data_IF_362527185206
#
_entry.id   IF_362527185206
#
_cell.length_a   1.000
_cell.length_b   1.000
_cell.length_c   1.000
_cell.angle_alpha   90.00
_cell.angle_beta   90.00
_cell.angle_gamma   90.00
#
_symmetry.space_group_name_H-M   'P 1'
#
loop_
_entity.id
_entity.type
_entity.pdbx_description
1 polymer ?
#
# COMPACT_ATOMS: atom_id res chain seq x y z
N UNK A 1 -13.14 14.16 -8.79
CA UNK A 1 -13.43 12.99 -9.20
C UNK A 1 -12.58 12.22 -8.07
N UNK A 2 -12.72 10.57 -8.02
CA UNK A 2 -11.81 10.14 -6.90
C UNK A 2 -10.79 9.19 -8.16
N UNK A 3 -9.27 9.50 -7.53
CA UNK A 3 -8.40 8.66 -8.19
C UNK A 3 -8.60 7.37 -8.27
N UNK A 4 -8.00 6.97 -9.57
CA UNK A 4 -7.95 5.26 -9.40
C UNK A 4 -6.61 4.87 -9.67
N UNK A 5 -5.77 5.58 -9.23
CA UNK A 5 -4.13 5.19 -9.36
C UNK A 5 -3.70 5.00 -7.80
N UNK A 6 -2.65 3.83 -7.63
CA UNK A 6 -2.37 2.96 -6.48
C UNK A 6 -0.69 3.30 -6.67
N UNK A 7 -0.14 3.68 -5.30
CA UNK A 7 1.19 3.73 -5.59
C UNK A 7 1.58 2.73 -4.96
N UNK A 8 2.57 1.70 -5.18
CA UNK A 8 2.88 0.86 -4.71
C UNK A 8 4.46 0.78 -4.90
N UNK A 9 4.61 0.08 -3.44
CA UNK A 9 6.47 0.59 -3.04
C UNK A 9 7.01 -0.63 -3.40
N UNK A 10 7.47 -1.51 -4.29
CA UNK A 10 7.78 -2.62 -4.84
C UNK A 10 8.68 -3.28 -6.14
N UNK A 11 8.08 -4.19 -6.90
CA UNK A 11 8.82 -4.55 -8.21
C UNK A 11 7.83 -5.14 -9.13
N UNK A 12 7.91 -4.99 -10.19
CA UNK A 12 6.49 -5.13 -11.41
C UNK A 12 6.86 -6.63 -11.34
N UNK A 13 7.81 -7.33 -10.39
CA UNK A 13 7.55 -9.07 -10.89
C UNK A 13 6.63 -8.99 -10.32
N UNK A 14 6.02 -8.48 -9.52
CA UNK A 14 4.69 -8.67 -8.76
C UNK A 14 3.25 -8.82 -9.52
N UNK A 15 3.44 -9.51 -10.48
CA UNK A 15 2.71 -9.67 -11.51
C UNK A 15 0.89 -9.80 -10.91
N UNK A 16 1.27 -10.99 -10.15
CA UNK A 16 -0.21 -10.67 -9.07
C UNK A 16 -1.17 -9.72 -8.59
N UNK A 17 -0.30 -8.92 -7.65
CA UNK A 17 -0.79 -7.60 -7.10
C UNK A 17 -1.34 -6.80 -8.43
N UNK A 18 0.10 -6.67 -9.25
CA UNK A 18 -0.47 -6.03 -10.32
C UNK A 18 -1.42 -6.31 -11.01
N UNK A 19 -2.12 -7.23 -11.53
CA UNK A 19 -2.98 -7.60 -12.29
C UNK A 19 -4.42 -8.09 -11.36
N UNK A 20 -4.44 -8.04 -9.79
CA UNK A 20 -5.14 -7.82 -8.99
C UNK A 20 -5.89 -6.84 -8.58
N UNK A 21 -4.87 -5.83 -8.93
CA UNK A 21 -5.38 -4.19 -8.90
C UNK A 21 -5.95 -3.69 -10.03
N UNK A 22 -5.24 -4.13 -10.97
CA UNK A 22 -6.02 -3.53 -12.73
C UNK A 22 -7.09 -4.03 -12.61
N UNK A 23 -7.40 -5.50 -12.41
CA UNK A 23 -8.81 -6.38 -12.55
C UNK A 23 -9.70 -5.60 -11.86
N UNK A 24 -9.70 -4.90 -10.69
CA UNK A 24 -10.84 -3.90 -10.05
C UNK A 24 -10.88 -2.59 -10.06
N UNK A 25 -10.60 -2.45 -11.08
CA UNK A 25 -10.29 -1.19 -11.66
C UNK A 25 -8.95 -0.04 -11.07
N UNK A 26 -8.36 -0.36 -10.58
CA UNK A 26 -7.14 0.53 -10.04
C UNK A 26 -5.64 0.45 -10.96
N UNK A 27 -5.04 1.55 -10.95
CA UNK A 27 -4.20 1.53 -11.91
C UNK A 27 -2.78 1.61 -11.14
N UNK A 28 -2.47 0.60 -11.07
CA UNK A 28 -1.34 0.55 -10.05
C UNK A 28 -0.02 1.03 -10.51
N UNK A 29 0.77 2.23 -9.88
CA UNK A 29 1.92 2.87 -10.57
C UNK A 29 3.43 1.73 -9.95
N UNK A 30 4.11 1.00 -9.97
CA UNK A 30 5.06 0.32 -9.29
C UNK A 30 6.41 1.20 -9.41
N UNK A 31 6.79 1.82 -8.20
CA UNK A 31 8.52 2.22 -7.83
C UNK A 31 8.93 1.27 -7.33
N UNK A 32 10.28 1.13 -7.80
CA UNK A 32 11.48 0.22 -6.31
C UNK A 32 11.87 1.20 -5.62
N UNK A 33 11.86 2.38 -5.55
CA UNK A 33 12.57 3.24 -4.66
C UNK A 33 11.68 4.10 -3.78
N UNK A 34 11.87 3.90 -2.77
CA UNK A 34 11.19 4.56 -1.79
C UNK A 34 11.40 6.67 -2.07
N UNK A 35 12.52 6.83 -2.26
CA UNK A 35 12.41 8.63 -3.07
C UNK A 35 11.55 8.52 -4.34
N UNK A 36 11.40 7.79 -5.07
CA UNK A 36 11.13 8.16 -6.06
C UNK A 36 9.22 7.71 -6.22
N UNK A 37 8.88 6.91 -5.25
CA UNK A 37 8.00 6.80 -4.60
C UNK A 37 6.99 8.04 -3.59
N UNK A 38 8.23 8.46 -3.10
CA UNK A 38 7.15 9.84 -2.59
C UNK A 38 7.22 10.96 -3.24
N UNK A 39 8.20 11.29 -4.26
CA UNK A 39 8.05 12.34 -5.06
C UNK A 39 6.89 11.68 -5.89
N UNK A 40 6.53 10.93 -6.35
CA UNK A 40 5.16 10.99 -7.02
C UNK A 40 3.86 11.46 -6.46
N UNK A 41 4.15 11.07 -4.26
CA UNK A 41 3.13 11.19 -4.00
C UNK A 41 2.43 12.70 -4.37
N UNK A 42 3.91 13.39 -3.64
CA UNK A 42 3.71 14.93 -4.05
C UNK A 42 2.73 15.10 -4.84
N UNK A 43 3.09 15.09 -6.24
CA UNK A 43 2.92 15.47 -7.38
C UNK A 43 1.63 14.66 -8.31
N UNK A 44 1.22 13.66 -7.43
CA UNK A 44 0.00 13.14 -8.21
C UNK A 44 -0.94 12.89 -6.97
N UNK A 45 -2.18 12.77 -7.20
CA UNK A 45 -3.02 12.24 -6.12
C UNK A 45 -3.47 9.88 -6.60
N UNK A 46 -3.57 10.00 -5.23
CA UNK A 46 -3.55 8.39 -5.29
C UNK A 46 -4.27 8.00 -4.51
N UNK A 47 -4.93 6.76 -4.89
CA UNK A 47 -6.13 6.14 -3.67
C UNK A 47 -5.70 5.27 -1.99
N UNK A 48 -4.58 4.73 -2.55
CA UNK A 48 -3.83 4.28 -1.70
C UNK A 48 -2.62 3.89 -1.97
N UNK A 49 -2.16 3.83 -0.88
CA UNK A 49 -0.29 3.51 -1.01
C UNK A 49 -0.03 1.59 -0.55
N UNK A 50 0.25 0.73 -1.60
CA UNK A 50 0.46 -0.23 -1.24
C UNK A 50 2.27 -0.18 -1.06
N UNK A 51 2.78 -0.93 0.27
CA UNK A 51 4.01 -1.37 0.49
C UNK A 51 4.26 -3.10 0.21
N UNK A 52 4.95 -3.51 -0.30
CA UNK A 52 5.04 -4.54 -0.82
C UNK A 52 6.60 -5.18 -0.57
N UNK A 53 5.94 -5.94 0.89
CA UNK A 53 7.20 -6.06 1.42
C UNK A 53 8.40 -7.44 0.98
N UNK A 54 7.93 -7.99 -0.08
CA UNK A 54 8.74 -8.92 -0.45
C UNK A 54 9.71 -8.64 -1.37
N UNK A 55 9.30 -7.30 -2.40
CA UNK A 55 9.50 -7.12 -2.93
C UNK A 55 10.06 -5.45 -2.95
N UNK A 56 10.66 -5.07 -2.04
CA UNK A 56 11.41 -4.12 -1.12
C UNK A 56 12.39 -4.11 -0.52
N UNK A 57 13.23 -2.83 -0.36
CA UNK A 57 14.41 -3.23 0.98
C UNK A 57 14.15 -2.09 1.83
N UNK A 58 13.35 -1.74 1.32
CA UNK A 58 12.76 0.12 1.88
C UNK A 58 12.76 -0.44 3.14
N UNK A 59 13.12 0.64 4.23
CA UNK A 59 12.54 0.98 5.73
C UNK A 59 11.35 1.05 5.45
N UNK A 60 10.06 0.39 5.84
CA UNK A 60 8.56 0.27 5.47
C UNK A 60 8.07 1.70 6.98
N UNK A 61 8.82 1.49 7.71
CA UNK A 61 8.03 2.77 8.89
C UNK A 61 8.53 3.99 8.29
N UNK A 62 9.94 4.01 8.02
CA UNK A 62 10.52 5.64 7.57
C UNK A 62 9.50 5.64 6.77
N UNK A 63 9.48 5.39 5.79
CA UNK A 63 8.33 5.13 4.35
C UNK A 63 7.25 5.89 4.72
N UNK A 64 6.58 4.85 5.49
CA UNK A 64 4.82 5.03 6.10
C UNK A 64 4.91 6.65 6.66
N UNK A 65 6.07 6.90 7.74
CA UNK A 65 5.85 8.60 8.40
C UNK A 65 5.99 9.30 7.36
N UNK A 66 6.85 8.89 6.46
CA UNK A 66 7.07 10.25 5.24
C UNK A 66 5.71 10.18 4.44
N UNK A 67 5.09 8.85 4.21
CA UNK A 67 4.21 9.41 3.60
C UNK A 67 3.00 10.15 4.41
N UNK A 68 3.20 9.98 5.66
CA UNK A 68 1.93 10.60 6.07
C UNK A 68 2.82 11.86 6.57
N UNK A 69 3.57 12.77 6.71
CA UNK A 69 4.14 13.87 6.10
C UNK A 69 3.35 15.04 5.16
N UNK A 70 3.47 13.99 4.26
CA UNK A 70 3.08 14.38 2.71
C UNK A 70 1.26 14.29 2.65
N UNK A 71 0.67 13.36 3.21
CA UNK A 71 -0.72 12.93 3.08
C UNK A 71 -1.21 12.16 4.58
N UNK A 72 -2.03 12.96 5.45
CA UNK A 72 -2.28 12.40 6.82
C UNK A 72 -3.44 11.23 6.91
N UNK A 73 -4.40 11.28 5.45
CA UNK A 73 -5.39 10.40 5.47
C UNK A 73 -5.23 9.17 4.21
N UNK A 74 -4.63 9.01 3.64
CA UNK A 74 -4.29 8.50 2.50
C UNK A 74 -4.06 6.62 3.24
N UNK A 75 -4.84 6.04 2.48
CA UNK A 75 -4.77 4.70 3.22
C UNK A 75 -3.42 4.01 2.73
N UNK A 76 -2.57 3.49 4.09
CA UNK A 76 -1.60 2.53 3.19
C UNK A 76 -1.51 1.42 3.90
N UNK A 77 -1.51 0.12 2.84
CA UNK A 77 -1.59 -1.23 2.96
C UNK A 77 -0.17 -2.06 2.87
N UNK A 78 -0.12 -2.67 3.97
CA UNK A 78 1.44 -3.19 4.29
C UNK A 78 1.23 -4.53 3.80
N UNK A 79 2.15 -5.18 2.94
CA UNK A 79 1.61 -6.50 2.24
C UNK A 79 2.95 -7.42 2.91
N UNK A 80 2.82 -8.67 3.37
CA UNK A 80 4.08 -9.57 3.05
C UNK A 80 4.59 -9.61 5.20
N UNK A 81 4.97 -10.58 5.50
CA UNK A 81 5.81 -10.99 6.95
C UNK A 81 7.08 -9.72 7.10
N UNK A 82 6.72 -9.23 8.48
CA UNK A 82 7.93 -8.62 8.68
C UNK A 82 9.18 -9.17 9.59
N UNK A 83 9.80 -8.74 10.24
CA UNK A 83 11.77 -9.69 10.57
C UNK A 83 11.21 -9.19 11.72
N UNK A 84 10.63 -7.94 12.63
CA UNK A 84 10.61 -7.52 13.43
C UNK A 84 9.29 -7.27 14.10
N UNK A 85 8.84 -7.87 15.39
CA UNK A 85 8.07 -7.81 16.09
C UNK A 85 7.62 -6.21 16.21
N UNK A 86 8.69 -5.82 17.37
CA UNK A 86 8.77 -4.21 17.62
C UNK A 86 8.47 -3.31 16.56
N UNK A 87 8.78 -3.13 15.43
CA UNK A 87 8.54 -2.17 13.95
C UNK A 87 6.94 -2.69 13.83
N UNK A 88 6.71 -4.40 13.55
CA UNK A 88 5.73 -4.70 12.89
C UNK A 88 4.22 -3.98 14.06
N UNK A 89 4.62 -3.84 15.52
CA UNK A 89 3.28 -2.98 16.54
C UNK A 89 3.71 -1.82 16.51
N UNK A 90 4.47 -1.54 15.78
CA UNK A 90 4.88 0.27 15.81
C UNK A 90 4.17 0.81 14.58
N UNK A 91 3.84 0.05 13.53
CA UNK A 91 3.36 0.45 12.06
C UNK A 91 1.87 0.10 12.04
N UNK A 92 1.49 -0.72 12.84
CA UNK A 92 0.07 -1.33 13.29
C UNK A 92 -0.78 -0.08 13.71
N UNK A 93 0.03 0.77 14.81
CA UNK A 93 -0.57 1.33 15.70
C UNK A 93 -0.72 3.03 14.89
N UNK A 94 -0.15 3.07 13.56
CA UNK A 94 0.13 4.49 12.81
C UNK A 94 -1.17 4.51 12.22
N UNK A 95 -2.09 5.72 11.71
CA UNK A 95 -3.61 5.57 11.77
C UNK A 95 -3.74 5.81 9.90
N UNK A 96 -4.68 4.91 9.77
CA UNK A 96 -5.05 4.26 8.58
C UNK A 96 -3.92 3.47 7.65
N UNK A 97 -3.33 2.55 8.37
CA UNK A 97 -2.48 1.66 8.15
C UNK A 97 -2.77 0.12 8.53
N UNK A 98 -3.17 -0.52 7.32
CA UNK A 98 -3.76 -1.88 7.37
C UNK A 98 -2.27 -2.62 7.00
N UNK A 99 -1.82 -4.00 7.90
CA UNK A 99 -1.11 -4.94 7.45
C UNK A 99 -2.00 -6.31 6.69
N UNK A 100 -1.31 -6.90 5.47
CA UNK A 100 -2.01 -7.87 5.19
C UNK A 100 -0.70 -9.06 5.58
N UNK A 101 -0.32 -9.89 5.75
CA UNK A 101 -0.09 -11.26 5.51
C UNK A 101 0.41 -11.39 4.65
N UNK A 102 0.13 -11.41 3.66
CA UNK A 102 0.85 -11.84 2.01
C UNK A 102 0.99 -13.47 1.65
N UNK A 103 0.88 -14.26 2.88
CA UNK A 103 0.46 -15.33 2.86
C UNK A 103 -0.81 -16.31 2.20
N UNK A 104 -2.12 -15.28 2.41
CA UNK A 104 -3.08 -15.65 2.05
C UNK A 104 -2.86 -16.38 0.26
N UNK A 105 -3.91 -16.99 -0.43
CA UNK A 105 -4.15 -16.88 -1.97
C UNK A 105 -4.70 -15.87 -2.85
N UNK A 106 -3.71 -15.75 -4.09
CA UNK A 106 -4.03 -14.76 -4.54
C UNK A 106 -5.54 -14.07 -4.73
N UNK A 107 -6.66 -14.71 -4.79
CA UNK A 107 -8.05 -14.51 -4.24
C UNK A 107 -8.61 -13.85 -3.16
N UNK A 108 -7.68 -14.87 -2.09
CA UNK A 108 -8.21 -14.14 -0.79
C UNK A 108 -7.24 -12.41 -0.44
N UNK A 109 -6.67 -12.62 -1.00
CA UNK A 109 -5.39 -11.16 -0.92
C UNK A 109 -6.05 -10.61 -1.97
N UNK A 110 -6.56 -10.46 -3.09
CA UNK A 110 -7.51 -9.58 -3.60
C UNK A 110 -8.84 -9.06 -2.86
N UNK A 111 -9.33 -10.17 -2.03
CA UNK A 111 -11.13 -9.27 -1.62
C UNK A 111 -10.09 -8.74 -0.53
N UNK A 112 -9.24 -9.13 0.26
CA UNK A 112 -8.84 -8.25 1.35
C UNK A 112 -8.62 -6.89 0.68
N UNK A 113 -7.48 -6.49 -0.50
CA UNK A 113 -7.70 -5.77 -1.07
C UNK A 113 -8.42 -4.45 -1.14
N UNK A 114 -9.32 -5.49 -1.69
CA UNK A 114 -10.71 -4.70 -2.53
C UNK A 114 -11.25 -3.81 -1.35
N UNK A 115 -11.91 -4.87 0.14
CA UNK A 115 -12.07 -4.61 1.20
C UNK A 115 -11.36 -3.03 1.79
N UNK A 116 -10.30 -3.36 1.93
CA UNK A 116 -9.52 -2.68 2.66
C UNK A 116 -9.49 -1.19 1.73
N UNK A 117 -9.90 -0.99 0.33
CA UNK A 117 -9.61 0.15 -0.40
C UNK A 117 -11.02 0.60 -0.31
N UNK A 118 -12.38 -0.38 -0.46
CA UNK A 118 -13.30 0.12 -0.25
C UNK A 118 -13.76 0.43 0.78
N UNK A 119 -13.43 -0.27 1.88
CA UNK A 119 -13.56 0.26 3.20
C UNK A 119 -13.32 1.57 3.94
N UNK A 120 -12.23 1.74 3.01
CA UNK A 120 -11.82 3.71 3.37
C UNK A 120 -12.70 4.46 3.01
N UNK A 121 -13.30 4.26 1.95
CA UNK A 121 -14.86 5.26 1.44
C UNK A 121 -15.44 5.53 2.15
N UNK A 122 -16.48 4.33 2.80
CA UNK A 122 -17.14 3.89 3.46
C UNK A 122 -17.27 4.70 4.76
N UNK A 123 -16.03 5.10 5.32
CA UNK A 123 -16.00 5.49 6.21
C UNK A 123 -16.55 6.92 6.68
N UNK A 124 -16.46 7.71 5.75
CA UNK A 124 -17.07 8.83 5.20
C UNK A 124 -19.13 8.99 5.11
N UNK A 125 -19.48 7.96 5.04
CA UNK A 125 -20.77 8.42 5.00
C UNK A 125 -21.38 8.56 6.23
#
# INVERSE_FOLDING_TARGET
MNSQAVLVLGNHANRDLVQTLSSVGFVPQVWGSMRHSLQKLVHQRFAAVIVDRKFTNADVLEFILNVRDINEEIPVIVIGPGNDERIDKKISRLGRTIMLNGSERDDTLGEKLIHSLKGSKNENV
#
